data_IF_295439110907
#
_entry.id   IF_295439110907
#
_cell.length_a   1.000
_cell.length_b   1.000
_cell.length_c   1.000
_cell.angle_alpha   90.00
_cell.angle_beta   90.00
_cell.angle_gamma   90.00
#
_symmetry.space_group_name_H-M   'P 1'
#
loop_
_entity.id
_entity.type
_entity.pdbx_description
1 polymer ?
#
# COMPACT_ATOMS: atom_id res chain seq x y z
N UNK A 1 -31.00 4.70 11.63
CA UNK A 1 -30.74 5.58 11.92
C UNK A 1 -29.17 5.63 10.98
N UNK A 2 -29.06 7.29 10.20
CA UNK A 2 -27.73 6.94 9.97
C UNK A 2 -26.59 7.39 10.54
N UNK A 3 -25.63 6.93 10.33
CA UNK A 3 -24.35 6.65 11.36
C UNK A 3 -23.80 8.41 10.92
N UNK A 4 -23.17 9.20 12.20
CA UNK A 4 -22.61 10.07 12.04
C UNK A 4 -20.87 9.47 10.92
N UNK A 5 -20.65 10.20 10.37
CA UNK A 5 -19.24 10.57 10.31
C UNK A 5 -18.28 11.35 10.48
N UNK A 6 -17.10 10.90 10.83
CA UNK A 6 -16.31 11.29 11.57
C UNK A 6 -15.96 12.87 11.20
N UNK A 7 -16.35 13.85 12.09
CA UNK A 7 -15.65 15.16 11.53
C UNK A 7 -13.97 15.33 11.19
N UNK A 8 -12.91 14.19 11.43
CA UNK A 8 -11.90 14.57 10.99
C UNK A 8 -11.57 14.05 9.73
N UNK A 9 -11.97 13.34 8.96
CA UNK A 9 -11.74 13.47 7.54
C UNK A 9 -11.75 15.07 7.05
N UNK A 10 -12.53 15.94 7.65
CA UNK A 10 -12.94 17.40 6.95
C UNK A 10 -10.98 18.33 6.59
N UNK A 11 -10.54 17.91 7.96
CA UNK A 11 -9.56 18.81 8.37
C UNK A 11 -8.19 18.87 7.37
N UNK A 12 -7.78 17.69 6.78
CA UNK A 12 -7.09 17.28 6.09
C UNK A 12 -6.61 17.62 4.58
N UNK A 13 -7.81 19.14 4.43
CA UNK A 13 -7.73 19.05 2.95
C UNK A 13 -7.34 20.89 2.72
N UNK A 14 -7.59 21.40 4.54
CA UNK A 14 -7.02 22.98 4.35
C UNK A 14 -7.72 24.09 3.48
N UNK A 15 -9.06 23.71 3.31
CA UNK A 15 -10.12 24.88 2.93
C UNK A 15 -10.88 25.19 3.56
N UNK A 16 -10.38 26.50 4.29
CA UNK A 16 -11.28 27.34 4.83
C UNK A 16 -11.76 28.30 3.71
N UNK A 17 -13.06 28.33 3.33
CA UNK A 17 -13.52 28.79 2.46
C UNK A 17 -14.97 28.69 2.31
N UNK A 18 -16.63 29.61 2.29
CA UNK A 18 -17.74 29.41 2.31
C UNK A 18 -18.51 28.90 0.54
N UNK A 19 -17.18 28.17 0.18
CA UNK A 19 -17.70 27.89 -1.44
C UNK A 19 -18.12 26.21 -1.07
N UNK A 20 -19.23 25.71 -1.21
CA UNK A 20 -19.79 24.17 -1.20
C UNK A 20 -19.13 23.72 -2.44
N UNK A 21 -18.17 23.63 -2.81
CA UNK A 21 -17.22 22.94 -4.17
C UNK A 21 -17.82 21.52 -4.25
N UNK A 22 -18.75 21.39 -5.20
CA UNK A 22 -19.60 19.60 -5.51
C UNK A 22 -18.29 18.82 -5.54
N UNK A 23 -17.57 18.41 -4.99
CA UNK A 23 -16.53 17.25 -4.79
C UNK A 23 -17.47 15.78 -5.23
N UNK A 24 -17.05 15.37 -6.46
CA UNK A 24 -17.67 13.92 -7.10
C UNK A 24 -17.11 13.14 -6.07
N UNK A 25 -18.34 12.13 -5.67
CA UNK A 25 -17.57 11.47 -4.75
C UNK A 25 -17.20 10.19 -5.29
N UNK A 26 -16.28 9.78 -5.27
CA UNK A 26 -15.67 8.68 -5.73
C UNK A 26 -15.81 7.18 -4.77
N UNK A 27 -15.68 6.18 -5.79
CA UNK A 27 -15.70 4.82 -4.95
C UNK A 27 -14.32 4.58 -4.30
N UNK A 28 -13.80 3.98 -3.48
CA UNK A 28 -12.47 3.82 -2.85
C UNK A 28 -12.87 2.00 -2.37
N UNK A 29 -12.13 1.09 -2.37
CA UNK A 29 -12.37 -0.08 -2.57
C UNK A 29 -11.31 -0.62 -1.13
N UNK A 30 -11.53 -0.61 -0.20
CA UNK A 30 -10.24 -1.30 0.49
C UNK A 30 -10.67 -2.90 0.49
N UNK A 31 -9.23 -3.47 0.13
CA UNK A 31 -9.42 -4.70 -0.46
C UNK A 31 -7.98 -5.74 0.22
N UNK A 32 -8.33 -6.71 1.47
CA UNK A 32 -7.02 -7.24 2.64
C UNK A 32 -6.92 -8.41 0.45
N UNK A 33 -5.58 -8.21 -0.25
CA UNK A 33 -5.46 -8.74 -1.20
C UNK A 33 -4.54 -10.31 -0.58
N UNK A 34 -5.12 -11.46 -1.12
CA UNK A 34 -4.39 -12.75 -0.30
C UNK A 34 -3.16 -12.64 -1.17
N UNK A 35 -2.02 -14.01 -0.50
CA UNK A 35 -1.19 -14.71 -1.13
C UNK A 35 -1.34 -15.30 -2.23
N UNK A 36 -0.89 -15.15 -3.59
CA UNK A 36 -0.44 -15.55 -4.60
C UNK A 36 -1.75 -14.77 -6.01
N UNK A 37 -2.37 -13.83 -5.26
CA UNK A 37 -3.44 -13.21 -6.01
C UNK A 37 -2.70 -12.29 -6.76
N UNK A 38 -2.82 -12.06 -7.98
CA UNK A 38 -2.30 -10.67 -8.88
C UNK A 38 -2.93 -9.52 -8.56
N UNK A 39 -2.32 -8.18 -8.28
CA UNK A 39 -3.01 -6.94 -8.58
C UNK A 39 -3.65 -6.87 -10.15
N UNK A 40 -4.19 -7.17 -10.37
CA UNK A 40 -4.81 -6.91 -11.68
C UNK A 40 -6.05 -7.83 -12.26
N UNK A 41 -7.16 -7.60 -13.11
CA UNK A 41 -8.28 -7.82 -13.49
C UNK A 41 -7.93 -9.70 -14.50
N UNK A 42 -7.06 -9.27 -15.31
CA UNK A 42 -6.89 -10.33 -16.29
C UNK A 42 -5.38 -11.12 -15.85
N UNK A 43 -5.06 -12.53 -16.56
CA UNK A 43 -3.95 -13.04 -16.48
C UNK A 43 -4.10 -14.25 -17.57
N UNK A 44 -3.34 -14.04 -18.95
CA UNK A 44 -3.11 -15.03 -19.86
C UNK A 44 -3.10 -16.50 -19.08
N UNK A 45 -2.02 -16.65 -18.00
CA UNK A 45 -1.83 -18.07 -17.68
C UNK A 45 -2.51 -18.59 -16.31
N UNK A 46 -3.73 -17.80 -16.17
CA UNK A 46 -4.92 -18.23 -15.36
C UNK A 46 -5.12 -18.17 -14.00
N UNK A 47 -3.58 -17.21 -13.40
CA UNK A 47 -3.46 -17.31 -12.25
C UNK A 47 -4.70 -16.24 -11.04
N UNK A 48 -4.80 -16.45 -10.38
CA UNK A 48 -5.88 -15.49 -9.12
C UNK A 48 -5.33 -14.33 -9.84
N UNK A 49 -6.70 -13.47 -9.93
CA UNK A 49 -6.42 -12.36 -10.03
C UNK A 49 -7.18 -10.99 -9.29
N UNK A 50 -7.63 -10.00 -9.32
CA UNK A 50 -8.69 -9.27 -8.82
C UNK A 50 -9.90 -9.55 -9.33
N UNK A 51 -10.45 -10.13 -10.57
CA UNK A 51 -11.89 -10.77 -10.49
C UNK A 51 -12.33 -11.76 -10.20
N UNK A 52 -11.49 -12.41 -9.28
CA UNK A 52 -11.81 -13.44 -8.38
C UNK A 52 -12.54 -13.58 -7.20
N UNK A 53 -12.47 -11.74 -6.73
CA UNK A 53 -12.71 -11.33 -5.45
C UNK A 53 -13.71 -9.61 -5.17
N UNK A 54 -13.31 -9.20 -6.77
CA UNK A 54 -14.12 -7.83 -6.83
C UNK A 54 -14.87 -7.90 -7.66
N UNK A 55 -16.32 -8.20 -7.67
CA UNK A 55 -17.35 -8.07 -8.65
C UNK A 55 -17.64 -6.72 -8.92
N UNK A 56 -17.05 -5.62 -8.72
CA UNK A 56 -17.34 -4.54 -8.97
C UNK A 56 -16.38 -3.78 -10.15
N UNK A 57 -17.77 -3.55 -11.00
CA UNK A 57 -17.23 -2.99 -12.88
C UNK A 57 -16.93 -1.27 -12.03
N UNK A 58 -15.68 -1.02 -13.22
CA UNK A 58 -15.43 0.43 -13.51
C UNK A 58 -14.09 0.82 -12.68
N UNK A 59 -13.77 -0.16 -11.38
CA UNK A 59 -12.80 0.18 -10.27
C UNK A 59 -11.23 -0.46 -10.87
N UNK A 60 -10.23 0.26 -10.69
CA UNK A 60 -8.81 -0.05 -10.80
C UNK A 60 -8.04 -0.02 -9.89
N UNK A 61 -6.64 -0.86 -9.49
CA UNK A 61 -5.88 -1.01 -8.50
C UNK A 61 -5.01 0.51 -8.26
N UNK A 62 -5.05 0.95 -7.36
CA UNK A 62 -4.08 2.46 -6.89
C UNK A 62 -3.00 2.06 -6.46
N UNK A 63 -2.08 1.84 -7.19
CA UNK A 63 -0.78 0.93 -7.22
C UNK A 63 -1.10 -0.49 -7.03
N UNK A 64 0.40 -1.47 -6.75
CA UNK A 64 0.30 -2.75 -7.12
C UNK A 64 0.94 -3.32 -5.68
N UNK A 65 0.19 -4.50 -5.16
CA UNK A 65 1.01 -5.55 -4.30
C UNK A 65 1.55 -6.50 -5.62
N UNK A 66 3.04 -7.10 -5.10
CA UNK A 66 3.92 -8.13 -6.10
C UNK A 66 2.81 -9.44 -5.52
N UNK A 67 2.90 -10.40 -6.45
CA UNK A 67 2.07 -11.57 -6.12
C UNK A 67 2.49 -12.43 -5.57
N UNK A 68 3.79 -12.64 -4.50
CA UNK A 68 4.37 -12.68 -3.05
C UNK A 68 4.03 -12.14 -2.26
N UNK A 69 3.21 -10.88 -2.12
CA UNK A 69 2.88 -10.21 -0.93
C UNK A 69 1.01 -9.88 -0.69
N UNK A 70 1.22 -9.70 0.32
CA UNK A 70 -0.23 -10.11 1.12
C UNK A 70 -1.01 -8.41 1.86
N UNK A 71 -1.80 -8.56 1.74
CA UNK A 71 -2.78 -7.09 2.95
C UNK A 71 -3.29 -6.05 1.92
N UNK A 72 -3.18 -5.10 2.38
CA UNK A 72 -3.99 -4.07 2.00
C UNK A 72 -4.01 -3.29 0.64
N UNK A 73 -4.58 -3.60 -0.50
CA UNK A 73 -4.79 -2.99 -1.85
C UNK A 73 -5.68 -1.82 -1.85
N UNK A 74 -5.97 -0.53 -2.62
CA UNK A 74 -6.64 0.04 -2.55
C UNK A 74 -7.20 0.38 -4.14
N UNK A 75 -8.55 -0.13 -4.55
CA UNK A 75 -9.59 0.09 -5.69
C UNK A 75 -10.23 1.06 -5.73
N UNK A 76 -9.86 2.05 -7.30
CA UNK A 76 -11.40 3.32 -7.10
C UNK A 76 -11.36 3.15 -8.24
N UNK A 77 -12.47 4.08 -8.78
CA UNK A 77 -13.23 4.28 -9.96
C UNK A 77 -13.03 5.66 -11.02
N UNK A 78 -12.04 6.74 -9.79
CA UNK A 78 -11.53 8.12 -9.72
C UNK A 78 -10.08 7.98 -10.17
N UNK A 79 -9.69 8.16 -11.23
CA UNK A 79 -8.20 8.62 -11.66
C UNK A 79 -7.54 9.60 -10.88
N UNK A 80 -8.04 10.57 -10.60
CA UNK A 80 -7.29 11.67 -9.64
C UNK A 80 -6.93 11.11 -8.38
N UNK A 81 -7.53 10.31 -7.74
CA UNK A 81 -7.66 9.46 -6.39
C UNK A 81 -6.59 8.19 -6.63
N UNK A 82 -6.94 7.39 -7.87
CA UNK A 82 -5.81 6.43 -8.46
C UNK A 82 -4.52 7.51 -8.24
N UNK A 83 -4.39 8.42 -9.23
CA UNK A 83 -3.11 9.08 -9.34
C UNK A 83 -2.64 9.74 -7.87
N UNK A 84 -3.14 10.25 -6.94
CA UNK A 84 -2.88 11.01 -5.92
C UNK A 84 -2.51 9.52 -4.42
N UNK A 85 -3.06 8.66 -4.78
CA UNK A 85 -2.53 6.93 -3.96
C UNK A 85 -1.32 6.77 -4.47
N UNK A 86 -1.19 6.34 -5.98
CA UNK A 86 -0.39 5.56 -6.56
C UNK A 86 0.85 6.51 -6.56
N UNK A 87 1.01 8.07 -7.16
CA UNK A 87 2.13 8.05 -7.27
C UNK A 87 2.82 8.45 -5.94
N UNK A 88 4.40 8.49 -6.59
CA UNK A 88 4.96 8.77 -5.64
C UNK A 88 5.38 10.28 -5.18
N UNK A 89 4.68 10.90 -5.83
CA UNK A 89 4.97 13.05 -5.57
C UNK A 89 3.82 12.93 -4.36
N UNK A 90 2.88 12.08 -4.01
CA UNK A 90 2.47 12.37 -2.85
C UNK A 90 2.71 11.51 -1.50
N UNK A 91 3.60 11.13 -1.74
CA UNK A 91 4.62 10.65 -0.55
C UNK A 91 3.86 9.18 0.30
N UNK A 92 2.60 9.02 0.04
CA UNK A 92 1.87 8.49 0.68
C UNK A 92 2.68 7.02 1.71
N UNK A 93 2.34 7.26 2.53
CA UNK A 93 2.96 6.38 4.00
C UNK A 93 2.65 5.06 3.56
N UNK A 94 2.88 4.00 3.69
CA UNK A 94 2.82 2.57 3.29
C UNK A 94 3.37 1.92 4.45
N UNK A 95 2.61 1.08 5.72
CA UNK A 95 3.27 0.55 6.44
C UNK A 95 2.99 -1.04 6.35
N UNK A 96 4.27 -1.49 6.74
CA UNK A 96 4.11 -2.95 6.47
C UNK A 96 4.57 -4.02 7.64
N UNK A 97 4.02 -5.05 7.57
CA UNK A 97 4.45 -6.43 8.44
C UNK A 97 5.33 -7.15 7.73
N UNK A 98 6.27 -7.26 8.15
CA UNK A 98 7.64 -7.91 7.47
C UNK A 98 7.99 -9.28 8.32
N UNK A 99 7.92 -10.88 8.37
CA UNK A 99 8.34 -11.39 9.09
C UNK A 99 9.99 -11.80 8.36
N UNK A 100 10.88 -11.44 8.73
CA UNK A 100 12.36 -11.89 8.32
C UNK A 100 13.22 -12.76 9.02
N UNK A 101 13.74 -13.69 8.11
CA UNK A 101 15.13 -14.59 8.53
C UNK A 101 15.73 -14.25 9.58
N UNK A 102 15.85 -15.05 10.53
CA UNK A 102 16.75 -14.05 11.73
C UNK A 102 16.83 -13.48 13.07
N UNK A 103 17.49 -12.67 13.69
CA UNK A 103 16.54 -11.26 14.56
C UNK A 103 17.93 -10.74 14.41
N UNK A 104 17.34 -9.42 13.42
CA UNK A 104 18.40 -8.03 13.36
C UNK A 104 18.31 -7.56 14.38
N UNK A 105 19.95 -7.03 14.36
CA UNK A 105 20.04 -6.27 15.58
C UNK A 105 19.96 -4.64 15.52
N UNK A 106 20.08 -4.14 16.28
CA UNK A 106 19.70 -2.41 16.60
C UNK A 106 20.57 -1.95 15.57
N UNK A 107 21.99 -2.25 15.17
CA UNK A 107 22.94 -1.61 13.82
C UNK A 107 22.27 -2.36 12.80
N UNK A 108 21.51 -3.45 12.61
CA UNK A 108 20.85 -3.33 11.51
C UNK A 108 19.48 -2.87 10.94
N UNK A 109 19.02 -2.86 12.48
CA UNK A 109 17.50 -2.00 11.97
C UNK A 109 17.80 -0.26 11.62
N UNK A 110 18.98 0.17 12.52
CA UNK A 110 19.36 1.75 12.36
C UNK A 110 19.78 2.25 10.52
N UNK A 111 20.06 0.96 10.19
CA UNK A 111 20.75 0.97 8.76
C UNK A 111 19.30 1.18 7.72
N UNK A 112 18.55 0.65 7.98
CA UNK A 112 17.23 1.26 7.38
C UNK A 112 16.74 1.73 7.58
N UNK A 113 16.55 2.40 8.95
CA UNK A 113 15.86 3.98 9.42
C UNK A 113 16.84 4.87 8.69
N UNK A 114 18.11 5.10 8.43
CA UNK A 114 19.23 5.80 8.02
C UNK A 114 18.77 6.35 6.53
N UNK A 115 18.16 5.43 5.77
CA UNK A 115 18.39 4.77 4.60
C UNK A 115 19.33 4.10 3.76
N UNK A 116 18.73 2.85 3.31
CA UNK A 116 19.79 2.06 2.82
C UNK A 116 20.30 2.37 1.04
N UNK A 117 21.71 1.93 0.43
CA UNK A 117 21.62 1.88 -1.09
C UNK A 117 21.41 1.05 -1.52
N UNK A 118 20.33 0.90 -2.38
CA UNK A 118 20.14 -0.55 -3.14
C UNK A 118 20.93 -0.41 -4.84
N UNK A 119 21.00 -1.20 -5.43
CA UNK A 119 21.50 -1.35 -6.55
C UNK A 119 20.57 -0.27 -7.57
N UNK A 120 19.47 0.43 -7.14
CA UNK A 120 18.91 1.43 -8.60
C UNK A 120 18.87 2.79 -7.27
N UNK A 121 19.92 2.89 -6.33
CA UNK A 121 19.97 3.89 -6.19
C UNK A 121 19.50 4.24 -4.29
N UNK A 122 20.10 5.19 -3.25
CA UNK A 122 19.25 5.14 -1.80
C UNK A 122 17.90 5.45 -1.99
N UNK A 123 17.65 4.30 -0.50
CA UNK A 123 16.36 4.48 -0.39
C UNK A 123 16.15 5.82 0.73
N UNK A 124 15.04 6.45 1.21
CA UNK A 124 14.92 7.24 2.17
C UNK A 124 15.04 6.80 3.37
N UNK A 125 15.10 7.47 4.00
CA UNK A 125 14.93 7.02 5.45
C UNK A 125 13.87 6.58 5.94
N UNK A 126 13.46 5.55 6.96
CA UNK A 126 12.58 4.49 6.87
C UNK A 126 11.86 4.04 8.97
N UNK A 127 11.22 4.78 9.23
CA UNK A 127 10.65 4.19 10.65
C UNK A 127 10.88 2.18 10.60
N UNK A 128 11.45 2.21 11.05
CA UNK A 128 11.51 0.31 11.81
C UNK A 128 11.23 0.19 12.86
N UNK A 129 10.95 -0.64 13.58
CA UNK A 129 10.92 -1.62 14.82
C UNK A 129 10.81 -2.91 14.56
N UNK A 130 11.49 -3.86 15.37
CA UNK A 130 11.18 -5.04 15.24
C UNK A 130 9.78 -4.79 16.50
N UNK A 131 8.99 -5.89 16.47
CA UNK A 131 7.95 -5.94 17.05
C UNK A 131 7.28 -7.65 17.19
N UNK A 132 6.71 -7.83 18.33
CA UNK A 132 5.81 -9.37 18.62
C UNK A 132 4.89 -9.98 16.92
N UNK A 133 5.02 -11.16 17.30
CA UNK A 133 4.47 -11.69 16.34
C UNK A 133 2.88 -10.58 16.03
N UNK A 134 2.46 -10.22 14.87
CA UNK A 134 0.95 -9.52 14.82
C UNK A 134 0.11 -10.53 14.83
N UNK A 135 -0.84 -10.84 15.41
CA UNK A 135 -2.13 -11.26 15.10
C UNK A 135 -3.07 -10.92 13.60
N UNK A 136 -2.17 -12.35 12.96
CA UNK A 136 -2.68 -12.23 11.68
C UNK A 136 -3.44 -13.43 11.24
N UNK A 137 -4.05 -13.59 10.17
CA UNK A 137 -4.82 -14.61 9.74
C UNK A 137 -3.83 -15.76 9.30
N UNK A 138 -4.38 -17.01 9.34
CA UNK A 138 -3.05 -18.27 9.00
C UNK A 138 -3.43 -17.98 7.83
N UNK A 139 -2.13 -18.26 7.03
CA UNK A 139 -1.69 -18.35 5.55
C UNK A 139 -2.01 -19.40 4.98
N UNK A 140 -2.53 -19.59 3.47
CA UNK A 140 -2.77 -20.58 2.51
C UNK A 140 -1.93 -20.46 1.22
N UNK A 141 -1.08 -20.84 1.22
CA UNK A 141 -0.07 -22.27 1.87
C UNK A 141 0.48 -21.61 2.67
N UNK A 142 0.49 -22.14 3.97
CA UNK A 142 1.49 -21.96 4.86
C UNK A 142 2.90 -21.40 4.66
N UNK A 143 3.58 -20.40 5.77
CA UNK A 143 4.94 -19.88 5.66
C UNK A 143 5.91 -20.97 5.36
N UNK A 144 7.01 -21.63 4.85
CA UNK A 144 7.72 -22.79 4.75
C UNK A 144 8.62 -21.79 6.29
N UNK A 145 8.35 -22.57 7.20
CA UNK A 145 9.19 -22.58 8.42
C UNK A 145 10.53 -23.44 8.07
N UNK A 146 11.74 -22.98 8.77
CA UNK A 146 13.38 -23.31 8.81
C UNK A 146 12.87 -23.36 10.12
N UNK A 147 13.20 -24.56 10.98
CA UNK A 147 12.84 -25.36 12.31
C UNK A 147 13.75 -24.31 12.67
N UNK A 148 15.43 -24.64 12.20
CA UNK A 148 16.74 -24.33 12.59
C UNK A 148 17.12 -22.40 12.50
N UNK A 149 16.23 -21.93 12.60
CA UNK A 149 16.48 -20.52 11.99
C UNK A 149 15.15 -19.80 12.55
N UNK A 150 15.89 -18.54 14.29
CA UNK A 150 14.91 -17.79 14.18
C UNK A 150 14.06 -16.83 13.45
N UNK A 151 12.56 -16.20 13.69
CA UNK A 151 12.40 -15.01 12.34
C UNK A 151 12.09 -13.74 13.82
N UNK A 152 12.10 -12.90 12.96
CA UNK A 152 11.69 -11.89 13.83
C UNK A 152 10.84 -10.43 12.75
N UNK A 153 9.56 -10.12 13.26
CA UNK A 153 8.47 -9.74 12.83
C UNK A 153 9.24 -7.98 12.95
N UNK A 154 8.81 -7.15 11.49
CA UNK A 154 9.26 -6.03 11.44
C UNK A 154 7.69 -5.09 11.02
N UNK A 155 7.87 -4.16 11.81
CA UNK A 155 6.90 -3.01 10.93
C UNK A 155 7.87 -2.07 10.38
N UNK A 156 7.81 -1.59 9.22
CA UNK A 156 8.18 -0.66 8.61
C UNK A 156 7.64 0.10 7.53
N UNK A 157 7.52 1.85 8.07
CA UNK A 157 6.40 2.61 7.26
C UNK A 157 7.61 3.28 6.03
N UNK A 158 6.91 2.94 4.84
CA UNK A 158 7.92 4.04 3.67
C UNK A 158 7.07 4.79 2.78
N UNK A 159 7.51 5.74 2.69
CA UNK A 159 6.96 7.29 2.08
C UNK A 159 7.17 7.03 0.39
N UNK A 160 7.62 6.29 0.14
CA UNK A 160 8.33 6.05 -1.45
C UNK A 160 7.78 4.60 -1.79
N UNK A 161 7.99 3.80 -3.16
CA UNK A 161 7.17 2.77 -3.61
C UNK A 161 7.92 2.36 -4.83
N UNK A 162 9.43 1.49 -4.65
CA UNK A 162 10.21 1.00 -5.54
C UNK A 162 9.85 -0.19 -5.40
N UNK A 163 10.49 -0.78 -6.91
CA UNK A 163 9.84 -2.64 -6.90
C UNK A 163 10.66 -3.62 -6.16
N UNK A 164 9.83 -4.11 -5.61
CA UNK A 164 10.03 -4.63 -4.12
C UNK A 164 10.97 -4.43 -3.30
N UNK A 165 11.01 -2.83 -2.58
CA UNK A 165 11.54 -2.73 -1.78
C UNK A 165 12.16 -3.04 -0.63
N UNK A 166 10.62 -3.04 0.17
CA UNK A 166 10.84 -4.22 1.13
C UNK A 166 11.89 -4.90 1.56
N UNK A 167 11.59 -5.97 0.69
CA UNK A 167 11.99 -7.42 -0.12
C UNK A 167 13.64 -7.05 0.15
N UNK A 168 13.77 -5.89 -0.86
CA UNK A 168 15.05 -5.56 -1.22
C UNK A 168 16.26 -4.63 -0.24
N UNK A 169 15.71 -4.30 0.98
CA UNK A 169 16.19 -3.68 1.97
C UNK A 169 16.42 -4.48 3.03
N UNK A 170 15.70 -5.37 3.41
CA UNK A 170 15.59 -6.36 4.51
C UNK A 170 16.92 -7.51 3.76
N UNK A 171 16.87 -8.03 2.87
CA UNK A 171 18.02 -9.09 2.14
C UNK A 171 19.40 -7.70 2.25
N UNK A 172 19.25 -6.64 1.99
CA UNK A 172 20.44 -5.78 2.05
C UNK A 172 21.12 -5.73 3.60
N UNK A 173 20.39 -5.68 4.47
CA UNK A 173 20.88 -5.92 6.27
C UNK A 173 21.29 -7.73 6.24
N UNK A 174 20.82 -8.74 5.39
CA UNK A 174 21.08 -10.26 5.74
C UNK A 174 19.96 -10.95 6.39
N UNK A 175 18.59 -10.28 6.41
CA UNK A 175 17.49 -10.93 6.90
C UNK A 175 16.40 -10.92 5.70
N UNK A 176 16.53 -11.80 5.01
CA UNK A 176 15.53 -11.60 4.18
C UNK A 176 13.65 -12.43 4.11
N UNK A 177 13.11 -11.21 3.90
CA UNK A 177 11.95 -11.00 4.15
C UNK A 177 10.98 -12.45 3.47
N UNK A 178 10.29 -12.71 4.46
CA UNK A 178 9.21 -14.43 4.28
C UNK A 178 7.82 -13.58 3.74
N UNK A 179 6.58 -13.78 5.01
CA UNK A 179 5.51 -13.20 4.49
C UNK A 179 6.14 -11.44 4.85
N UNK A 180 5.07 -11.19 3.72
CA UNK A 180 5.08 -9.39 3.42
C UNK A 180 3.35 -9.02 3.55
N UNK A 181 3.16 -8.44 4.50
CA UNK A 181 1.88 -8.12 4.55
C UNK A 181 1.57 -6.39 4.95
N UNK A 182 1.24 -5.96 3.69
CA UNK A 182 0.96 -4.29 3.34
C UNK A 182 -0.52 -4.01 4.44
N UNK A 183 0.01 -3.77 5.86
CA UNK A 183 -1.00 -3.43 7.16
C UNK A 183 -1.54 -2.07 6.05
N UNK A 184 -0.99 -1.18 6.34
CA UNK A 184 -2.03 -0.06 5.98
C UNK A 184 -1.30 0.96 4.57
N UNK A 185 -1.99 2.13 4.49
CA UNK A 185 -2.00 3.11 3.22
C UNK A 185 -2.48 4.31 3.32
N UNK A 186 -1.61 4.94 3.86
CA UNK A 186 -2.07 6.94 4.05
C UNK A 186 -3.38 5.99 4.88
N UNK A 187 -4.31 6.92 5.23
CA UNK A 187 -5.35 6.95 6.66
C UNK A 187 -5.96 5.67 6.38
N UNK A 188 -6.03 4.87 5.46
CA UNK A 188 -6.84 3.34 5.71
C UNK A 188 -6.08 2.18 5.89
N UNK A 189 -6.64 1.38 7.06
CA UNK A 189 -5.67 0.14 7.23
C UNK A 189 -6.54 -1.01 7.10
N UNK A 190 -6.08 -2.39 7.40
CA UNK A 190 -6.73 -3.59 7.21
C UNK A 190 -7.87 -3.66 8.23
N UNK A 191 -7.75 -2.79 9.21
CA UNK A 191 -8.75 -3.50 10.44
C UNK A 191 -9.88 -3.94 10.27
N UNK A 192 -11.01 -5.51 10.40
CA UNK A 192 -11.68 -5.69 10.59
C UNK A 192 -11.95 -6.66 8.55
N UNK A 193 -10.83 -6.39 8.13
CA UNK A 193 -11.13 -7.22 7.08
C UNK A 193 -10.26 -8.79 6.84
N UNK A 194 -10.59 -9.75 6.69
CA UNK A 194 -9.88 -11.12 6.39
C UNK A 194 -9.31 -10.94 5.22
N UNK A 195 -9.10 -12.13 4.71
CA UNK A 195 -8.03 -12.65 3.54
C UNK A 195 -9.08 -12.36 2.46
N UNK A 196 -9.02 -11.35 1.23
CA UNK A 196 -10.19 -12.44 0.40
C UNK A 196 -10.97 -11.07 0.47
N UNK A 197 -11.40 -10.52 1.58
CA UNK A 197 -12.33 -9.56 1.70
C UNK A 197 -12.16 -8.30 1.90
N UNK A 198 -13.20 -7.67 1.15
CA UNK A 198 -13.33 -5.89 0.61
C UNK A 198 -14.29 -5.21 1.41
N UNK A 199 -14.25 -3.90 1.40
CA UNK A 199 -15.42 -3.14 2.21
C UNK A 199 -15.49 -1.69 0.85
N UNK A 200 -16.27 -1.34 0.60
CA UNK A 200 -16.28 0.12 -0.64
C UNK A 200 -16.64 1.03 0.63
N UNK A 201 -16.10 2.29 0.54
CA UNK A 201 -16.28 3.55 1.05
C UNK A 201 -16.14 4.89 -0.28
N UNK A 202 -17.35 5.54 0.16
CA UNK A 202 -17.51 7.04 -0.62
C UNK A 202 -16.61 7.93 -0.22
N UNK A 203 -15.62 8.89 -0.84
CA UNK A 203 -14.96 9.60 -0.39
C UNK A 203 -14.99 10.96 -1.48
N UNK A 204 -14.87 11.79 -0.70
CA UNK A 204 -14.42 13.21 -1.59
C UNK A 204 -12.84 13.06 -2.64
N UNK A 205 -13.11 12.91 -4.02
CA UNK A 205 -11.99 13.27 -5.06
C UNK A 205 -11.10 14.11 -4.80
N UNK A 206 -9.67 14.10 -4.78
CA UNK A 206 -8.83 15.46 -5.06
C UNK A 206 -9.16 15.95 -6.37
N UNK A 207 -9.05 17.40 -6.47
CA UNK A 207 -9.35 18.08 -7.54
C UNK A 207 -8.05 17.64 -8.58
N UNK A 208 -8.69 17.30 -10.05
CA UNK A 208 -7.89 16.67 -10.78
C UNK A 208 -7.03 17.65 -10.85
N UNK A 209 -5.85 17.86 -11.82
CA UNK A 209 -4.95 18.93 -11.52
C UNK A 209 -5.30 19.43 -13.07
N UNK A 210 -5.03 20.75 -13.06
CA UNK A 210 -5.52 21.62 -13.72
C UNK A 210 -4.86 20.86 -15.41
N UNK A 211 -5.51 20.83 -16.04
CA UNK A 211 -4.75 19.91 -17.51
C UNK A 211 -3.68 21.26 -18.01
N UNK A 212 -2.16 21.39 -18.35
CA UNK A 212 -1.40 22.40 -18.95
C UNK A 212 -2.06 22.83 -19.93
N UNK A 213 -1.82 23.97 -20.43
CA UNK A 213 -2.49 24.60 -21.39
C UNK A 213 -1.75 23.97 -22.21
N UNK A 214 -2.28 24.02 -23.81
CA UNK A 214 -1.45 23.48 -24.63
C UNK A 214 -0.32 24.41 -25.20
N UNK A 215 1.10 23.50 -25.13
CA UNK A 215 2.44 24.50 -25.38
C UNK A 215 2.15 25.15 -27.02
N UNK A 216 1.49 26.51 -27.19
CA UNK A 216 1.43 27.27 -28.36
C UNK A 216 3.22 27.02 -29.14
N UNK A 217 2.47 26.67 -30.08
CA UNK A 217 3.60 26.07 -31.32
C UNK A 217 4.20 27.20 -31.80
N UNK A 218 5.76 27.13 -31.50
CA UNK A 218 6.84 28.42 -31.78
C UNK A 218 6.56 28.66 -33.42
N UNK A 219 5.56 29.07 -34.17
CA UNK A 219 5.68 29.31 -35.81
C UNK A 219 7.28 29.72 -35.75
N UNK A 220 8.26 28.89 -36.50
CA UNK A 220 8.89 29.09 -37.40
C UNK A 220 8.85 30.35 -38.31
#
# INVERSE_FOLDING_TARGET
MPGEYSTQALFLLGLDGPTKAFFPMARLILFNKPFQVLSQFTDPRGRRTLKDFIPVPGVYPAGRLDWDSEGLLLLTDDGALQAHIASPRFHQPKTYLAQVEGEPHEAALQRLRQGITLKDGRCRPAPVAAIAPPRLWPRDPPVRTRLTVADQWLELTLDEGRNRQVRRMTAAIGHPTLPLVRWQLGDWDLSGLAPGEWRELRIHAPKKPARPAPRKGRRK
#
